data_IF_912811566998
#
_entry.id   IF_912811566998
#
_cell.length_a   1.000
_cell.length_b   1.000
_cell.length_c   1.000
_cell.angle_alpha   90.00
_cell.angle_beta   90.00
_cell.angle_gamma   90.00
#
_symmetry.space_group_name_H-M   'P 1'
#
loop_
_entity.id
_entity.type
_entity.pdbx_description
1 polymer ?
#
# COMPACT_ATOMS: atom_id res chain seq x y z
N UNK A 1 38.30 -29.72 16.35
CA UNK A 1 37.04 -29.53 15.36
C UNK A 1 36.28 -28.93 16.58
N UNK A 2 35.40 -28.13 15.83
CA UNK A 2 34.18 -27.05 16.54
C UNK A 2 32.69 -27.85 16.34
N UNK A 3 32.74 -27.92 17.50
CA UNK A 3 31.45 -28.49 18.11
C UNK A 3 30.10 -27.56 18.04
N UNK A 4 29.30 -27.65 17.08
CA UNK A 4 28.02 -26.77 16.74
C UNK A 4 27.13 -26.93 17.68
N UNK A 5 26.43 -25.74 18.03
CA UNK A 5 25.64 -25.73 19.37
C UNK A 5 24.59 -26.60 19.74
N UNK A 6 23.72 -27.48 18.47
CA UNK A 6 22.64 -27.93 18.81
C UNK A 6 23.42 -29.06 19.66
N UNK A 7 24.51 -29.69 19.01
CA UNK A 7 25.07 -30.75 19.56
C UNK A 7 25.60 -30.93 21.11
N UNK A 8 25.76 -29.64 21.59
CA UNK A 8 26.25 -29.46 22.71
C UNK A 8 25.45 -30.09 23.96
N UNK A 9 23.99 -30.42 24.12
CA UNK A 9 23.49 -30.84 25.06
C UNK A 9 23.41 -32.98 24.76
N UNK A 10 23.05 -33.51 23.40
CA UNK A 10 23.27 -34.44 22.92
C UNK A 10 24.92 -34.79 23.40
N UNK A 11 25.73 -34.25 23.48
CA UNK A 11 27.46 -34.74 23.50
C UNK A 11 27.19 -34.51 25.30
N UNK A 12 26.71 -33.56 26.06
CA UNK A 12 26.68 -33.74 27.43
C UNK A 12 26.53 -34.85 28.11
N UNK A 13 24.77 -35.19 27.41
CA UNK A 13 24.07 -36.36 27.85
C UNK A 13 24.34 -37.38 27.84
N UNK A 14 25.68 -38.00 26.99
CA UNK A 14 26.46 -38.83 26.32
C UNK A 14 27.68 -38.78 26.79
N UNK A 15 28.12 -38.07 28.33
CA UNK A 15 29.14 -37.94 28.62
C UNK A 15 29.12 -38.39 30.31
N UNK A 16 29.85 -39.53 30.85
CA UNK A 16 29.84 -40.07 32.22
C UNK A 16 29.76 -39.37 33.59
N UNK A 17 28.90 -39.63 34.18
CA UNK A 17 28.29 -38.90 35.13
C UNK A 17 29.87 -38.92 36.33
N UNK A 18 30.70 -39.86 36.16
CA UNK A 18 31.89 -39.64 37.23
C UNK A 18 33.03 -39.89 36.43
N UNK A 19 33.94 -39.00 35.82
CA UNK A 19 35.01 -39.22 34.60
C UNK A 19 36.27 -39.62 35.71
N UNK A 20 36.83 -41.08 35.11
CA UNK A 20 38.48 -41.37 35.42
C UNK A 20 39.19 -40.26 35.46
N UNK A 21 40.68 -40.57 36.13
CA UNK A 21 41.65 -39.46 36.20
C UNK A 21 42.27 -39.70 35.04
N UNK A 22 42.04 -40.54 34.10
CA UNK A 22 42.58 -41.10 33.01
C UNK A 22 42.27 -39.95 32.00
N UNK A 23 40.83 -39.98 31.97
CA UNK A 23 39.90 -39.17 31.12
C UNK A 23 39.78 -37.59 31.22
N UNK A 24 39.77 -37.30 32.84
CA UNK A 24 40.38 -35.39 33.13
C UNK A 24 41.86 -35.08 32.68
N UNK A 25 42.46 -36.37 32.28
CA UNK A 25 43.90 -36.10 32.16
C UNK A 25 44.60 -36.17 30.93
N UNK A 26 43.40 -35.96 30.06
CA UNK A 26 43.46 -36.05 28.22
C UNK A 26 44.29 -37.06 27.95
N UNK A 27 44.11 -38.34 28.90
CA UNK A 27 45.00 -40.26 27.98
C UNK A 27 43.56 -40.74 27.11
N UNK A 28 42.60 -40.73 27.84
CA UNK A 28 41.64 -41.75 27.49
C UNK A 28 40.41 -40.62 27.30
N UNK A 29 39.49 -41.20 26.03
CA UNK A 29 38.35 -40.55 25.64
C UNK A 29 37.29 -40.63 26.51
N UNK A 30 36.49 -39.24 27.39
CA UNK A 30 35.46 -39.95 27.95
C UNK A 30 33.95 -40.53 27.39
N UNK A 31 34.20 -40.86 26.07
CA UNK A 31 32.58 -41.17 25.36
C UNK A 31 33.22 -42.98 25.08
N UNK A 32 34.37 -43.44 25.17
CA UNK A 32 34.82 -44.52 24.86
C UNK A 32 35.54 -45.35 25.21
N UNK A 33 36.26 -44.66 26.31
CA UNK A 33 37.83 -45.15 26.68
C UNK A 33 38.59 -45.41 26.36
N UNK A 34 38.90 -45.44 24.94
CA UNK A 34 40.09 -45.25 23.94
C UNK A 34 40.59 -44.44 24.64
N UNK A 35 42.25 -44.67 24.31
CA UNK A 35 43.27 -44.20 24.48
C UNK A 35 43.80 -43.12 23.63
N UNK A 36 44.02 -41.86 23.44
CA UNK A 36 44.53 -41.49 22.54
C UNK A 36 45.86 -41.60 22.11
N UNK A 37 45.82 -41.81 20.75
CA UNK A 37 47.05 -42.29 20.39
C UNK A 37 47.80 -41.04 19.29
N UNK A 38 48.90 -41.32 18.78
CA UNK A 38 49.70 -40.48 17.75
C UNK A 38 48.72 -40.00 16.67
N UNK A 39 47.57 -40.76 16.21
CA UNK A 39 46.69 -40.87 15.35
C UNK A 39 45.23 -40.03 15.78
N UNK A 40 44.53 -39.54 17.02
CA UNK A 40 43.67 -39.10 18.08
C UNK A 40 44.26 -38.00 18.88
N UNK A 41 43.72 -36.90 18.02
CA UNK A 41 44.10 -35.71 18.02
C UNK A 41 42.42 -35.47 19.79
N UNK A 42 42.79 -35.37 21.15
CA UNK A 42 42.06 -34.87 22.08
C UNK A 42 41.31 -33.45 21.80
N UNK A 43 39.77 -33.41 21.46
CA UNK A 43 39.28 -32.78 21.15
C UNK A 43 37.92 -32.52 22.95
N UNK A 44 38.55 -30.88 23.41
CA UNK A 44 37.71 -30.59 24.51
C UNK A 44 36.14 -30.21 24.77
N UNK A 45 35.61 -30.77 25.06
CA UNK A 45 34.66 -30.56 25.05
C UNK A 45 33.33 -29.86 25.91
N UNK A 46 33.93 -28.77 26.74
CA UNK A 46 33.11 -27.65 27.03
C UNK A 46 33.94 -26.00 26.57
N UNK A 47 33.17 -25.08 27.21
CA UNK A 47 33.46 -23.32 26.48
C UNK A 47 34.82 -23.08 26.29
N UNK A 48 35.18 -23.74 27.28
CA UNK A 48 36.55 -23.30 27.51
C UNK A 48 38.06 -24.52 27.51
N UNK A 49 38.66 -24.65 26.76
CA UNK A 49 39.95 -25.43 26.53
C UNK A 49 40.42 -26.21 27.96
N UNK A 50 40.23 -25.27 28.60
CA UNK A 50 40.54 -26.29 30.46
C UNK A 50 39.50 -26.61 31.37
N UNK A 51 38.18 -26.92 30.73
CA UNK A 51 37.58 -27.97 30.98
C UNK A 51 37.36 -28.83 31.09
N UNK A 52 38.87 -29.45 31.17
CA UNK A 52 38.95 -31.09 31.63
C UNK A 52 38.14 -32.73 30.93
N UNK A 53 37.50 -32.43 29.95
CA UNK A 53 36.82 -33.80 29.30
C UNK A 53 36.90 -33.25 27.79
N UNK A 54 37.82 -34.26 27.43
CA UNK A 54 37.78 -35.02 26.32
C UNK A 54 37.30 -36.06 25.15
N UNK A 55 37.00 -35.80 24.16
CA UNK A 55 36.17 -36.73 22.72
C UNK A 55 37.59 -37.39 21.98
N UNK A 56 37.54 -37.91 21.91
CA UNK A 56 37.83 -38.57 20.16
C UNK A 56 36.64 -37.97 18.87
N UNK A 57 37.55 -37.43 17.59
CA UNK A 57 36.66 -37.24 16.53
C UNK A 57 36.09 -38.40 16.02
N UNK A 58 36.18 -39.89 15.89
CA UNK A 58 35.14 -40.76 15.72
C UNK A 58 33.90 -40.74 16.61
N UNK A 59 34.32 -40.80 17.98
CA UNK A 59 32.77 -40.27 19.05
C UNK A 59 32.05 -39.35 18.90
N UNK A 60 32.68 -38.23 18.60
CA UNK A 60 31.83 -36.60 18.44
C UNK A 60 31.70 -36.55 17.17
N UNK A 61 32.29 -37.27 15.75
CA UNK A 61 31.27 -37.36 14.80
C UNK A 61 29.94 -38.07 14.75
N UNK A 62 30.21 -39.38 15.46
CA UNK A 62 29.23 -40.04 15.49
C UNK A 62 27.68 -39.03 16.39
N UNK A 63 28.30 -38.92 17.63
CA UNK A 63 27.29 -37.98 18.40
C UNK A 63 26.36 -36.42 17.59
N UNK A 64 27.94 -35.64 16.77
CA UNK A 64 27.21 -34.73 16.27
C UNK A 64 26.03 -35.27 15.16
N UNK A 65 26.75 -36.48 14.31
CA UNK A 65 25.74 -36.61 13.41
C UNK A 65 23.97 -36.91 14.36
N UNK A 66 24.21 -37.73 15.26
CA UNK A 66 23.05 -38.01 15.99
C UNK A 66 22.37 -37.10 16.51
N UNK A 67 22.80 -36.16 17.24
CA UNK A 67 22.16 -34.40 17.40
C UNK A 67 21.99 -33.93 15.80
N UNK A 68 22.06 -34.06 14.70
CA UNK A 68 21.75 -33.51 13.41
C UNK A 68 20.49 -34.19 13.16
N UNK A 69 19.92 -35.69 13.35
CA UNK A 69 19.22 -36.19 12.42
C UNK A 69 18.52 -36.11 13.55
N UNK A 70 18.34 -35.93 15.12
CA UNK A 70 16.97 -35.52 15.93
C UNK A 70 16.52 -33.90 15.65
N UNK A 71 17.68 -33.10 15.69
CA UNK A 71 17.15 -32.12 15.58
C UNK A 71 16.32 -31.36 13.77
N UNK A 72 16.72 -32.54 13.07
CA UNK A 72 15.84 -32.32 11.71
C UNK A 72 15.07 -33.00 12.15
N UNK A 73 14.95 -34.16 12.53
CA UNK A 73 13.51 -35.18 12.75
C UNK A 73 12.34 -33.87 13.63
N UNK A 74 13.10 -33.04 14.25
CA UNK A 74 12.00 -32.28 15.66
C UNK A 74 11.90 -31.31 14.51
N UNK A 75 12.50 -30.68 13.64
CA UNK A 75 12.36 -29.54 12.91
C UNK A 75 10.98 -30.18 11.92
N UNK A 76 11.49 -31.07 11.05
CA UNK A 76 10.26 -31.80 10.10
C UNK A 76 8.77 -32.00 10.83
N UNK A 77 8.67 -32.76 12.27
CA UNK A 77 7.13 -32.22 12.97
C UNK A 77 6.99 -30.92 13.30
N UNK A 78 8.17 -30.21 13.61
CA UNK A 78 7.12 -28.75 14.08
C UNK A 78 7.05 -28.17 12.50
N UNK A 79 7.26 -28.03 11.34
CA UNK A 79 7.00 -27.87 10.30
C UNK A 79 5.52 -28.62 9.50
N UNK A 80 5.27 -30.22 10.44
CA UNK A 80 4.25 -30.53 9.87
C UNK A 80 2.83 -29.91 10.72
N UNK A 81 3.02 -30.09 12.30
CA UNK A 81 2.31 -29.15 12.91
C UNK A 81 1.94 -27.81 12.21
N UNK A 82 2.75 -26.99 12.13
CA UNK A 82 2.47 -25.40 11.63
C UNK A 82 1.55 -25.53 10.09
N UNK A 83 2.11 -27.03 9.60
CA UNK A 83 1.27 -26.74 8.31
C UNK A 83 -0.22 -26.88 9.02
N UNK A 84 -0.31 -28.03 9.97
CA UNK A 84 -1.96 -28.36 10.02
C UNK A 84 -2.23 -27.36 10.92
N UNK A 85 -1.70 -26.28 11.65
CA UNK A 85 -2.06 -25.40 12.43
C UNK A 85 -2.33 -24.06 11.53
N UNK A 86 -1.76 -23.84 10.70
CA UNK A 86 -2.29 -22.81 9.47
C UNK A 86 -3.71 -23.25 8.37
N UNK A 87 -3.79 -24.61 7.84
CA UNK A 87 -4.39 -25.18 7.25
C UNK A 87 -6.08 -24.96 8.09
N UNK A 88 -5.73 -25.47 9.33
CA UNK A 88 -7.11 -25.62 10.07
C UNK A 88 -7.54 -24.00 10.23
N UNK A 89 -6.38 -22.92 10.90
CA UNK A 89 -6.52 -21.90 10.74
C UNK A 89 -7.30 -20.94 9.37
N UNK A 90 -6.88 -21.27 8.20
CA UNK A 90 -7.08 -21.07 7.02
C UNK A 90 -8.35 -21.56 6.71
N UNK A 91 -8.96 -22.41 7.05
CA UNK A 91 -10.51 -22.99 7.34
C UNK A 91 -11.57 -22.16 7.99
N UNK A 92 -10.95 -21.96 9.15
CA UNK A 92 -11.40 -21.02 9.79
C UNK A 92 -12.03 -19.34 9.37
N UNK A 93 -10.46 -18.72 8.98
CA UNK A 93 -10.83 -17.76 8.42
C UNK A 93 -11.54 -17.47 7.42
N UNK A 94 -11.31 -18.31 6.24
CA UNK A 94 -12.48 -18.59 5.00
C UNK A 94 -14.13 -18.52 5.22
N UNK A 95 -14.23 -19.24 6.37
CA UNK A 95 -15.84 -19.68 7.02
C UNK A 95 -16.27 -18.13 7.94
N UNK A 96 -15.35 -17.28 8.49
CA UNK A 96 -15.39 -16.38 8.89
C UNK A 96 -16.13 -15.26 8.15
N UNK A 97 -14.85 -15.42 6.58
CA UNK A 97 -15.37 -13.99 5.99
C UNK A 97 -16.59 -14.46 4.79
N UNK A 98 -16.36 -15.55 4.96
CA UNK A 98 -18.74 -15.96 4.28
C UNK A 98 -19.36 -15.56 4.92
N UNK A 99 -18.84 -15.59 6.15
CA UNK A 99 -20.35 -15.17 7.28
C UNK A 99 -20.78 -13.69 7.08
N UNK A 100 -19.30 -12.95 7.17
CA UNK A 100 -19.04 -11.40 7.09
C UNK A 100 -19.87 -11.04 6.20
N UNK A 101 -19.41 -11.44 4.44
CA UNK A 101 -20.33 -11.42 3.70
C UNK A 101 -21.90 -11.79 3.50
N UNK A 102 -21.69 -12.50 3.99
CA UNK A 102 -23.32 -13.07 4.28
C UNK A 102 -24.17 -12.16 4.68
N UNK A 103 -23.85 -11.34 6.13
CA UNK A 103 -24.50 -10.41 6.78
C UNK A 103 -24.20 -9.09 5.69
N UNK A 104 -23.49 -8.92 5.26
CA UNK A 104 -23.12 -7.30 4.24
C UNK A 104 -24.36 -7.64 3.51
N UNK A 105 -24.32 -8.60 2.05
CA UNK A 105 -25.38 -8.72 1.36
C UNK A 105 -26.87 -8.79 1.99
N UNK A 106 -26.90 -9.24 3.29
CA UNK A 106 -28.38 -8.99 3.39
C UNK A 106 -28.58 -7.52 4.18
N UNK A 107 -27.28 -6.46 4.71
CA UNK A 107 -27.18 -5.49 4.87
C UNK A 107 -27.50 -4.42 3.05
N UNK A 108 -26.96 -4.91 2.45
CA UNK A 108 -27.30 -4.37 1.01
C UNK A 108 -28.46 -4.75 0.81
N UNK A 109 -28.80 -5.65 0.55
CA UNK A 109 -30.48 -6.18 0.35
C UNK A 109 -31.50 -5.27 1.22
N UNK A 110 -31.33 -5.15 2.56
CA UNK A 110 -32.43 -3.99 3.11
C UNK A 110 -32.26 -2.67 2.86
N UNK A 111 -31.40 -2.14 2.58
CA UNK A 111 -31.17 -0.74 2.21
C UNK A 111 -31.65 -0.45 0.65
N UNK A 112 -31.53 -1.79 -0.19
CA UNK A 112 -32.10 -1.44 -1.13
C UNK A 112 -33.72 -1.72 -1.33
N UNK A 113 -34.22 -2.62 -0.54
CA UNK A 113 -35.84 -2.83 -0.19
C UNK A 113 -36.28 -1.63 0.59
N UNK A 114 -35.27 -0.35 1.38
CA UNK A 114 -35.83 0.42 2.18
C UNK A 114 -36.20 1.90 1.15
N UNK A 115 -35.60 1.49 -0.49
CA UNK A 115 -35.72 2.57 -1.32
C UNK A 115 -36.94 1.93 -1.93
N UNK A 116 -37.71 0.98 -2.06
CA UNK A 116 -38.64 0.54 -2.52
C UNK A 116 -40.23 1.20 -2.12
N UNK A 117 -40.63 1.48 -2.58
CA UNK A 117 -41.88 2.51 -2.45
C UNK A 117 -43.27 1.01 -2.06
N UNK A 118 -43.02 -0.04 -2.46
CA UNK A 118 -44.52 -1.16 -2.37
C UNK A 118 -44.03 -2.11 -2.02
N UNK A 119 -42.44 -1.85 -0.21
CA UNK A 119 -42.46 -2.61 0.62
C UNK A 119 -43.18 -1.28 1.85
N UNK A 120 -44.14 -2.19 2.57
CA UNK A 120 -44.41 -1.61 3.92
C UNK A 120 -43.04 -1.07 5.11
N UNK A 121 -43.03 0.02 4.94
CA UNK A 121 -42.36 1.23 5.70
C UNK A 121 -41.79 0.08 7.58
N UNK A 122 -43.22 -0.35 8.06
CA UNK A 122 -42.94 -1.27 9.41
C UNK A 122 -42.13 -2.27 9.36
N UNK A 123 -42.03 -2.98 8.05
CA UNK A 123 -41.90 -4.25 7.48
C UNK A 123 -40.00 -3.91 7.44
N UNK A 124 -39.66 -3.07 7.10
CA UNK A 124 -38.57 -2.78 6.27
C UNK A 124 -37.92 -2.27 8.10
N UNK A 125 -38.87 -1.96 9.05
CA UNK A 125 -37.78 -1.94 10.38
C UNK A 125 -37.76 -3.18 10.69
N UNK A 126 -38.64 -3.84 10.72
CA UNK A 126 -38.57 -5.63 11.29
C UNK A 126 -37.55 -6.41 10.35
N UNK A 127 -37.10 -5.96 9.09
CA UNK A 127 -35.95 -6.70 8.40
C UNK A 127 -34.43 -5.77 9.60
N UNK A 128 -34.13 -4.32 10.05
CA UNK A 128 -33.28 -3.98 10.35
C UNK A 128 -33.22 -4.23 11.72
N UNK A 129 -34.06 -4.93 12.53
CA UNK A 129 -33.81 -5.28 13.76
C UNK A 129 -33.53 -6.99 13.71
N UNK A 130 -33.85 -7.40 12.34
CA UNK A 130 -33.39 -8.80 12.38
C UNK A 130 -31.60 -8.70 12.23
N UNK A 131 -31.59 -7.81 10.93
CA UNK A 131 -30.09 -7.52 10.90
C UNK A 131 -28.87 -7.28 11.38
N UNK A 132 -29.76 -6.00 11.91
CA UNK A 132 -28.93 -5.70 13.50
C UNK A 132 -28.62 -7.05 14.52
N UNK A 133 -29.61 -7.65 14.26
CA UNK A 133 -29.55 -9.28 15.47
C UNK A 133 -28.54 -10.10 14.84
N UNK A 134 -28.17 -10.48 13.47
CA UNK A 134 -27.49 -11.35 12.33
C UNK A 134 -25.97 -10.50 12.60
N UNK A 135 -25.65 -9.01 12.61
CA UNK A 135 -24.70 -8.09 12.67
C UNK A 135 -24.45 -8.74 14.13
N UNK A 136 -25.01 -8.62 15.18
CA UNK A 136 -24.33 -8.85 16.42
C UNK A 136 -24.11 -10.44 16.84
N UNK A 137 -24.55 -11.37 16.13
CA UNK A 137 -24.11 -12.93 16.25
C UNK A 137 -23.09 -13.46 15.46
N UNK A 138 -22.22 -12.04 14.49
CA UNK A 138 -20.83 -12.56 13.78
C UNK A 138 -20.23 -13.02 14.97
N UNK A 139 -19.41 -14.36 15.43
CA UNK A 139 -18.65 -14.69 16.14
C UNK A 139 -17.40 -13.94 15.98
N UNK A 140 -16.25 -13.39 17.25
CA UNK A 140 -15.29 -13.14 17.53
C UNK A 140 -14.62 -13.76 15.88
N UNK A 141 -13.12 -12.63 15.68
CA UNK A 141 -12.60 -13.05 14.94
C UNK A 141 -11.25 -13.85 14.93
N UNK A 142 -11.53 -15.00 14.50
CA UNK A 142 -10.65 -16.43 14.71
C UNK A 142 -8.94 -16.11 14.72
N UNK A 143 -8.85 -15.81 16.07
CA UNK A 143 -7.33 -16.04 16.35
C UNK A 143 -6.15 -16.45 15.41
N UNK A 144 -4.98 -15.88 14.91
CA UNK A 144 -3.95 -17.06 14.24
C UNK A 144 -2.64 -17.42 15.06
N UNK A 145 -2.45 -19.10 14.53
CA UNK A 145 -1.54 -19.33 15.06
C UNK A 145 -0.39 -18.68 15.24
N UNK A 146 1.05 -18.62 16.19
CA UNK A 146 2.05 -18.16 16.19
C UNK A 146 2.77 -18.59 15.11
N UNK A 147 2.66 -19.25 14.09
CA UNK A 147 3.23 -19.64 12.75
C UNK A 147 2.82 -18.39 11.64
N UNK A 148 1.72 -18.02 11.79
CA UNK A 148 0.95 -16.86 11.09
C UNK A 148 1.00 -15.50 11.74
N UNK A 149 1.22 -14.71 10.76
CA UNK A 149 1.28 -13.20 11.20
C UNK A 149 -0.22 -12.96 11.59
N UNK A 150 0.16 -12.24 12.64
CA UNK A 150 -0.94 -11.33 13.65
C UNK A 150 -1.98 -10.68 13.04
N UNK A 151 -1.90 -10.35 11.67
CA UNK A 151 -2.46 -9.21 11.12
C UNK A 151 -3.17 -9.70 9.75
N UNK A 152 -4.43 -9.85 10.02
CA UNK A 152 -4.78 -10.29 8.39
C UNK A 152 -5.47 -9.17 8.08
N UNK A 153 -5.24 -8.98 6.57
CA UNK A 153 -5.59 -7.52 5.96
C UNK A 153 -7.23 -7.75 5.12
N UNK A 154 -7.24 -9.19 5.36
CA UNK A 154 -8.84 -9.55 4.59
C UNK A 154 -9.62 -9.64 5.71
N UNK A 155 -9.70 -9.81 7.15
CA UNK A 155 -10.19 -10.13 7.82
C UNK A 155 -10.51 -8.78 8.14
N UNK A 156 -9.44 -7.47 8.22
CA UNK A 156 -10.09 -6.34 8.33
C UNK A 156 -11.03 -5.75 7.24
N UNK A 157 -10.38 -5.76 6.09
CA UNK A 157 -11.09 -5.50 5.41
C UNK A 157 -12.89 -5.70 5.25
N UNK A 158 -12.78 -7.32 5.57
CA UNK A 158 -14.05 -7.87 5.67
C UNK A 158 -15.31 -7.34 6.81
N UNK A 159 -14.48 -6.93 7.74
CA UNK A 159 -15.43 -6.30 8.79
C UNK A 159 -15.70 -4.59 8.77
N UNK A 160 -14.91 -3.92 7.95
CA UNK A 160 -14.81 -2.53 7.66
C UNK A 160 -15.94 -2.54 6.83
N UNK A 161 -15.91 -3.64 5.63
CA UNK A 161 -16.99 -3.55 4.40
C UNK A 161 -18.37 -3.77 5.22
N UNK A 162 -18.62 -4.70 6.10
CA UNK A 162 -20.16 -5.04 6.52
C UNK A 162 -20.24 -3.84 7.44
N UNK A 163 -19.61 -3.22 7.97
CA UNK A 163 -19.83 -1.92 9.14
C UNK A 163 -20.56 -0.81 7.90
N UNK A 164 -19.64 -0.72 6.70
CA UNK A 164 -20.30 0.51 5.89
C UNK A 164 -21.52 0.32 5.28
N UNK A 165 -21.67 -1.46 5.19
CA UNK A 165 -23.18 -2.17 4.20
C UNK A 165 -24.35 -1.72 5.49
N UNK A 166 -23.62 -1.74 7.22
CA UNK A 166 -24.66 -1.43 8.11
C UNK A 166 -25.51 -0.24 8.43
N UNK A 167 -24.28 0.34 7.79
CA UNK A 167 -24.49 1.69 8.26
C UNK A 167 -25.71 2.58 7.13
N UNK A 168 -25.28 1.99 5.90
CA UNK A 168 -26.29 2.34 4.47
C UNK A 168 -27.63 2.09 4.82
N UNK A 169 -27.62 0.59 5.37
CA UNK A 169 -28.83 -0.36 5.63
C UNK A 169 -29.62 0.70 6.92
N UNK A 170 -28.79 1.02 7.96
CA UNK A 170 -29.32 1.67 8.74
C UNK A 170 -30.25 3.33 8.45
N UNK A 171 -29.29 4.08 7.52
CA UNK A 171 -29.81 5.41 6.90
C UNK A 171 -31.08 5.61 6.46
N UNK A 172 -31.36 4.53 5.13
CA UNK A 172 -31.89 4.61 4.35
C UNK A 172 -32.98 3.65 4.84
N UNK A 173 -33.21 2.97 6.23
CA UNK A 173 -34.28 2.61 6.84
C UNK A 173 -34.65 3.76 7.67
N UNK A 174 -34.17 4.45 8.30
CA UNK A 174 -34.43 5.54 9.38
C UNK A 174 -35.17 6.24 8.49
N UNK A 175 -34.38 6.91 7.02
CA UNK A 175 -34.49 8.19 6.58
C UNK A 175 -36.17 7.66 6.08
N UNK A 176 -36.81 6.08 5.27
CA UNK A 176 -38.22 5.55 5.18
C UNK A 176 -39.23 5.44 6.50
N UNK A 177 -38.64 5.45 7.61
CA UNK A 177 -39.32 5.75 8.34
C UNK A 177 -39.16 6.91 9.31
N UNK A 178 -38.75 7.83 8.98
CA UNK A 178 -38.83 8.96 9.40
C UNK A 178 -40.05 10.29 8.32
N UNK A 179 -40.21 9.46 7.30
CA UNK A 179 -41.29 10.12 6.12
C UNK A 179 -42.88 9.09 6.42
N UNK A 180 -42.62 7.61 6.42
CA UNK A 180 -43.81 6.85 7.09
C UNK A 180 -44.23 7.82 8.20
N UNK A 181 -43.34 8.00 9.70
CA UNK A 181 -44.02 8.69 10.45
C UNK A 181 -44.49 10.28 10.40
N UNK A 182 -43.85 11.02 9.22
CA UNK A 182 -44.38 12.20 9.11
C UNK A 182 -45.76 12.35 8.38
N UNK A 183 -45.68 11.31 7.43
CA UNK A 183 -47.04 11.01 6.70
C UNK A 183 -48.54 10.37 7.60
N UNK A 184 -47.95 9.80 8.40
CA UNK A 184 -48.95 9.07 9.68
C UNK A 184 -49.53 10.49 10.46
N UNK A 185 -48.57 11.00 11.01
CA UNK A 185 -48.86 12.05 11.76
C UNK A 185 -49.56 13.33 11.35
N UNK A 186 -50.14 13.17 9.65
CA UNK A 186 -50.76 14.88 9.11
C UNK A 186 -52.08 14.01 9.00
N UNK A 187 -52.30 15.91 9.49
CA UNK A 187 -54.27 15.42 9.94
C UNK A 187 -54.79 15.08 8.25
N UNK A 188 -56.01 14.30 7.91
CA UNK A 188 -56.84 14.05 7.34
C UNK A 188 -57.50 15.35 6.25
N UNK A 189 -57.00 16.17 6.56
CA UNK A 189 -57.28 17.43 5.99
C UNK A 189 -55.85 18.61 6.31
N UNK A 190 -54.95 18.22 5.65
CA UNK A 190 -53.73 19.11 5.77
C UNK A 190 -54.53 20.62 4.94
N UNK A 191 -54.53 21.75 6.04
CA UNK A 191 -54.06 22.98 5.86
C UNK A 191 -53.43 23.09 4.76
N UNK A 192 -53.36 23.40 3.11
CA UNK A 192 -52.99 23.84 2.48
C UNK A 192 -51.67 24.44 2.35
N UNK A 193 -50.86 24.55 2.27
CA UNK A 193 -49.67 25.45 2.61
C UNK A 193 -49.71 26.84 1.54
N UNK A 194 -49.97 27.79 2.33
CA UNK A 194 -50.51 28.68 1.46
C UNK A 194 -49.75 29.02 0.54
N UNK A 195 -48.15 28.95 0.64
CA UNK A 195 -47.69 29.22 -0.29
C UNK A 195 -46.66 28.46 -1.43
N UNK A 196 -47.34 27.41 -1.43
CA UNK A 196 -46.99 26.27 -2.82
C UNK A 196 -48.52 25.87 -3.74
N UNK A 197 -48.12 26.13 -4.46
CA UNK A 197 -48.95 25.61 -5.74
C UNK A 197 -48.64 24.24 -6.14
N UNK A 198 -49.70 23.27 -4.91
CA UNK A 198 -49.38 22.73 -5.25
C UNK A 198 -49.74 21.28 -5.97
N UNK A 199 -49.13 20.89 -7.33
CA UNK A 199 -49.78 20.50 -8.60
C UNK A 199 -51.40 19.75 -8.48
N UNK A 200 -51.95 19.30 -9.51
CA UNK A 200 -53.54 19.23 -9.30
C UNK A 200 -53.44 17.25 -9.36
N UNK A 201 -53.73 16.79 -7.69
CA UNK A 201 -53.19 15.53 -7.87
C UNK A 201 -52.27 15.06 -6.77
N UNK A 202 -51.50 15.98 -6.58
CA UNK A 202 -50.81 16.20 -5.26
C UNK A 202 -51.49 15.66 -3.86
N UNK A 203 -51.20 14.23 -2.97
CA UNK A 203 -52.22 13.70 -2.30
C UNK A 203 -50.99 14.22 -1.12
N UNK A 204 -50.47 14.59 -0.64
CA UNK A 204 -49.93 15.16 0.67
C UNK A 204 -48.99 14.47 1.01
N UNK A 205 -48.05 13.21 0.16
CA UNK A 205 -47.45 12.28 0.84
C UNK A 205 -45.37 13.51 0.08
N UNK A 206 -45.18 13.61 1.04
CA UNK A 206 -43.47 14.26 1.25
C UNK A 206 -42.51 13.00 1.22
N UNK A 207 -42.11 13.50 0.05
CA UNK A 207 -40.64 12.48 0.05
C UNK A 207 -39.12 13.63 0.65
N UNK A 208 -37.99 12.94 0.87
CA UNK A 208 -37.12 13.95 0.85
C UNK A 208 -36.36 14.71 -0.58
N UNK A 209 -37.20 14.66 -1.41
CA UNK A 209 -37.22 15.96 -2.57
C UNK A 209 -38.08 17.03 -2.38
N UNK A 210 -39.09 17.04 -1.53
CA UNK A 210 -40.24 17.61 -1.11
C UNK A 210 -40.13 18.67 0.17
N UNK A 211 -39.20 18.51 1.00
CA UNK A 211 -38.89 19.37 2.20
C UNK A 211 -37.72 20.26 1.79
N UNK A 212 -38.15 21.35 1.31
CA UNK A 212 -37.15 22.68 1.61
C UNK A 212 -36.91 23.42 2.77
N UNK A 213 -36.30 22.93 3.96
CA UNK A 213 -35.97 23.31 5.01
C UNK A 213 -34.89 23.57 5.08
N UNK A 214 -33.96 25.20 5.22
CA UNK A 214 -32.92 24.97 4.98
C UNK A 214 -32.06 24.72 6.20
N UNK A 215 -31.05 24.48 6.04
CA UNK A 215 -30.05 23.82 7.24
C UNK A 215 -30.13 24.69 8.96
N UNK A 216 -30.21 26.05 8.34
CA UNK A 216 -30.46 26.70 9.77
C UNK A 216 -31.73 26.21 10.85
N UNK A 217 -32.65 25.86 10.05
CA UNK A 217 -33.62 25.24 10.83
C UNK A 217 -33.76 24.39 12.11
N UNK A 218 -32.44 23.60 11.63
CA UNK A 218 -32.35 22.52 12.85
C UNK A 218 -31.55 22.78 14.04
N UNK A 219 -31.54 23.98 13.93
CA UNK A 219 -30.66 24.82 15.12
C UNK A 219 -31.57 25.70 16.16
N UNK A 220 -32.15 26.36 15.26
CA UNK A 220 -33.55 26.53 15.35
C UNK A 220 -34.01 25.82 17.02
N UNK A 221 -34.89 24.41 16.04
CA UNK A 221 -35.99 23.83 17.02
C UNK A 221 -34.89 23.34 18.11
N UNK A 222 -33.48 22.85 17.70
CA UNK A 222 -32.84 22.15 18.25
C UNK A 222 -32.75 23.06 20.09
N UNK A 223 -32.88 24.59 19.93
CA UNK A 223 -32.73 25.88 21.27
C UNK A 223 -33.86 25.82 21.34
N UNK A 224 -35.00 25.61 21.38
CA UNK A 224 -36.09 25.52 21.37
C UNK A 224 -35.94 24.16 22.44
N UNK A 225 -35.65 23.28 22.09
CA UNK A 225 -35.53 21.93 23.35
C UNK A 225 -34.29 22.17 23.64
N UNK A 226 -33.83 23.02 24.36
CA UNK A 226 -33.03 23.60 25.47
C UNK A 226 -31.58 23.05 25.17
N UNK A 227 -31.50 22.58 24.17
CA UNK A 227 -30.05 21.85 23.28
C UNK A 227 -28.95 22.96 22.81
N UNK A 228 -28.45 23.80 23.07
CA UNK A 228 -27.26 24.82 22.44
C UNK A 228 -26.10 23.93 21.77
N UNK A 229 -26.22 23.75 20.53
CA UNK A 229 -25.14 23.65 19.75
C UNK A 229 -24.48 24.82 19.01
N UNK A 230 -23.61 25.16 19.07
CA UNK A 230 -22.86 26.08 18.48
C UNK A 230 -22.91 26.31 16.88
N UNK A 231 -23.34 27.36 16.11
CA UNK A 231 -23.73 27.45 14.89
C UNK A 231 -22.28 27.40 14.25
N UNK A 232 -21.58 26.99 13.10
CA UNK A 232 -20.67 27.09 12.74
C UNK A 232 -20.45 28.84 12.22
N UNK A 233 -20.06 29.60 12.84
CA UNK A 233 -19.79 30.79 12.09
C UNK A 233 -20.03 31.02 10.46
N UNK A 234 -20.50 31.70 9.89
CA UNK A 234 -20.78 32.13 8.53
C UNK A 234 -18.59 31.68 7.82
N UNK A 235 -18.54 30.59 7.74
CA UNK A 235 -17.35 30.61 6.57
C UNK A 235 -17.60 31.55 5.29
N UNK A 236 -16.62 31.77 5.48
CA UNK A 236 -16.13 33.19 4.10
C UNK A 236 -16.41 32.50 3.01
N UNK A 237 -17.13 32.36 1.86
CA UNK A 237 -17.76 31.91 0.79
C UNK A 237 -16.75 31.46 -0.20
N UNK A 238 -15.84 30.51 -0.15
CA UNK A 238 -14.88 30.47 -1.26
C UNK A 238 -15.61 31.32 -2.53
N UNK A 239 -15.18 31.89 -3.00
CA UNK A 239 -15.55 32.60 -4.29
C UNK A 239 -16.26 31.55 -5.62
N UNK A 240 -15.88 30.19 -5.30
CA UNK A 240 -15.95 28.95 -5.80
C UNK A 240 -17.34 28.30 -5.69
N UNK A 241 -17.82 28.58 -4.35
CA UNK A 241 -19.38 28.27 -4.01
C UNK A 241 -20.37 29.65 -4.25
N UNK A 242 -20.08 30.49 -4.33
CA UNK A 242 -21.08 31.59 -4.98
C UNK A 242 -21.13 31.40 -6.38
N UNK A 243 -20.28 30.86 -7.37
CA UNK A 243 -20.42 30.62 -8.64
C UNK A 243 -21.09 28.68 -8.96
N UNK A 244 -21.68 28.40 -7.24
CA UNK A 244 -22.18 26.73 -7.77
C UNK A 244 -23.81 27.41 -7.44
N UNK A 245 -24.25 28.68 -7.00
CA UNK A 245 -25.37 28.26 -6.62
C UNK A 245 -26.63 29.18 -7.74
N UNK A 246 -25.82 29.31 -8.29
CA UNK A 246 -26.53 30.01 -9.83
C UNK A 246 -27.07 29.05 -10.75
N UNK A 247 -26.63 27.71 -10.57
CA UNK A 247 -26.92 26.59 -11.16
C UNK A 247 -27.16 25.07 -10.54
N UNK A 248 -28.97 25.37 -10.43
CA UNK A 248 -29.91 24.32 -9.80
C UNK A 248 -30.79 24.39 -11.31
N UNK A 249 -30.58 23.35 -12.36
CA UNK A 249 -31.47 23.06 -12.93
C UNK A 249 -31.20 21.95 -14.09
N UNK A 250 -30.65 20.67 -14.43
CA UNK A 250 -31.06 19.41 -15.12
C UNK A 250 -30.06 18.24 -14.38
N UNK A 251 -30.55 17.30 -14.22
CA UNK A 251 -30.27 15.96 -14.04
C UNK A 251 -29.82 15.78 -14.92
N UNK A 252 -28.04 15.20 -14.62
CA UNK A 252 -27.06 14.79 -16.55
C UNK A 252 -26.56 13.83 -14.79
N UNK A 253 -26.63 12.92 -15.15
CA UNK A 253 -25.50 11.65 -14.70
C UNK A 253 -24.13 12.71 -14.00
N UNK A 254 -23.74 12.50 -12.63
CA UNK A 254 -22.27 12.76 -12.38
C UNK A 254 -21.77 11.72 -12.30
N UNK A 255 -20.43 12.63 -13.15
CA UNK A 255 -19.37 11.58 -13.53
C UNK A 255 -18.28 11.12 -12.03
N UNK A 256 -18.23 9.73 -12.26
CA UNK A 256 -17.71 9.23 -10.51
C UNK A 256 -16.54 10.49 -9.98
N UNK A 257 -15.74 11.09 -10.88
CA UNK A 257 -14.84 11.56 -10.63
C UNK A 257 -14.76 13.33 -11.14
N UNK A 258 -14.25 14.10 -10.23
CA UNK A 258 -14.04 15.64 -10.78
C UNK A 258 -14.04 16.01 -12.41
N UNK A 259 -14.19 16.79 -12.96
CA UNK A 259 -13.31 17.38 -14.33
C UNK A 259 -12.02 17.84 -14.10
N UNK A 260 -11.32 16.64 -14.53
CA UNK A 260 -9.80 16.75 -14.14
C UNK A 260 -9.12 17.69 -15.52
N UNK A 261 -9.67 18.37 -16.50
CA UNK A 261 -9.45 18.73 -17.54
C UNK A 261 -9.51 20.31 -17.38
N UNK A 262 -10.20 21.46 -16.39
CA UNK A 262 -10.61 22.36 -15.99
C UNK A 262 -9.22 22.67 -15.04
N UNK A 263 -9.46 22.03 -14.57
CA UNK A 263 -8.35 22.40 -13.03
C UNK A 263 -6.94 21.93 -13.58
N UNK A 264 -6.48 21.05 -14.05
CA UNK A 264 -5.12 20.48 -14.24
C UNK A 264 -4.32 21.57 -15.69
N UNK A 265 -5.42 21.64 -16.05
CA UNK A 265 -4.59 22.82 -17.52
C UNK A 265 -4.05 24.11 -16.67
N UNK A 266 -5.35 24.61 -15.79
CA UNK A 266 -4.88 25.97 -15.11
C UNK A 266 -3.20 25.81 -14.24
N UNK A 267 -3.26 24.40 -13.41
CA UNK A 267 -2.52 24.11 -12.95
C UNK A 267 -1.25 24.41 -13.72
N UNK A 268 -1.30 23.39 -14.46
CA UNK A 268 0.08 23.21 -15.53
C UNK A 268 0.36 24.53 -16.28
N UNK A 269 -0.32 25.54 -16.99
CA UNK A 269 -0.37 26.57 -17.27
C UNK A 269 0.73 27.63 -16.18
N UNK A 270 0.12 27.39 -14.78
CA UNK A 270 0.99 28.44 -13.34
C UNK A 270 2.88 27.91 -13.85
N UNK A 271 2.62 26.12 -13.92
CA UNK A 271 4.01 25.99 -14.05
C UNK A 271 4.79 26.16 -15.35
N UNK A 272 4.34 26.91 -16.42
CA UNK A 272 4.75 27.04 -17.65
C UNK A 272 4.88 26.12 -18.63
N UNK A 273 3.76 24.81 -18.57
CA UNK A 273 3.94 24.21 -19.42
C UNK A 273 2.54 24.07 -20.13
N UNK A 274 2.52 23.81 -21.42
CA UNK A 274 1.87 24.06 -22.27
C UNK A 274 0.49 22.73 -22.13
N UNK A 275 -0.86 22.47 -21.83
CA UNK A 275 -1.53 21.54 -21.40
C UNK A 275 -1.89 21.13 -23.26
N UNK A 276 -1.50 22.03 -24.46
CA UNK A 276 -1.80 21.69 -25.74
C UNK A 276 -0.55 20.95 -26.08
N UNK A 277 0.80 20.59 -25.76
CA UNK A 277 1.53 20.43 -26.85
C UNK A 277 1.14 18.51 -26.03
N UNK A 278 0.82 18.14 -27.04
CA UNK A 278 0.80 16.22 -26.40
C UNK A 278 2.17 15.79 -25.80
N UNK A 279 3.54 15.61 -26.68
CA UNK A 279 4.25 15.77 -26.60
C UNK A 279 4.87 15.69 -24.85
N UNK A 280 4.75 17.16 -24.82
CA UNK A 280 5.38 17.71 -23.74
C UNK A 280 4.33 17.16 -22.73
N UNK A 281 3.40 17.04 -22.27
CA UNK A 281 1.80 16.55 -21.26
C UNK A 281 2.34 14.96 -21.61
N UNK A 282 2.84 14.48 -22.39
CA UNK A 282 3.21 12.41 -22.05
C UNK A 282 4.10 12.67 -21.42
N UNK A 283 5.66 13.31 -21.84
CA UNK A 283 6.90 13.39 -20.96
C UNK A 283 6.39 13.95 -19.25
N UNK A 284 6.00 14.51 -19.19
CA UNK A 284 4.93 15.18 -17.84
C UNK A 284 4.68 14.38 -16.78
N UNK A 285 3.55 13.92 -17.94
CA UNK A 285 2.56 12.67 -17.27
C UNK A 285 3.27 11.59 -17.04
N UNK A 286 4.00 11.25 -17.77
CA UNK A 286 5.24 9.93 -17.59
C UNK A 286 6.22 10.12 -16.00
N UNK A 287 6.55 11.66 -16.09
CA UNK A 287 7.44 12.01 -14.66
C UNK A 287 6.16 12.22 -13.50
N UNK A 288 5.39 12.48 -13.68
CA UNK A 288 4.32 11.74 -12.53
C UNK A 288 3.47 10.65 -11.99
N UNK A 289 3.78 9.44 -13.41
CA UNK A 289 3.02 8.57 -13.24
C UNK A 289 4.58 7.46 -12.08
N UNK A 290 5.63 8.19 -12.31
CA UNK A 290 6.55 7.50 -11.88
C UNK A 290 6.83 8.22 -10.64
N UNK A 291 6.68 9.49 -10.18
CA UNK A 291 6.52 9.90 -8.61
C UNK A 291 5.61 9.55 -8.12
N UNK A 292 4.27 9.22 -8.49
CA UNK A 292 3.53 8.29 -7.51
C UNK A 292 3.26 7.40 -7.12
N UNK A 293 3.90 6.40 -8.41
CA UNK A 293 3.92 5.03 -8.35
C UNK A 293 5.50 4.52 -7.33
N UNK A 294 6.67 5.23 -7.38
CA UNK A 294 7.59 4.64 -7.45
C UNK A 294 8.84 5.27 -6.47
N UNK A 295 8.46 6.54 -6.15
CA UNK A 295 9.13 7.79 -5.08
C UNK A 295 8.26 7.60 -4.14
N UNK A 296 6.78 8.40 -4.14
CA UNK A 296 6.14 7.57 -2.84
C UNK A 296 5.97 6.78 -2.68
N UNK A 297 6.52 6.18 -1.48
CA UNK A 297 6.66 4.72 -0.59
C UNK A 297 7.73 4.17 -0.36
N UNK A 298 8.37 3.96 -1.94
CA UNK A 298 9.45 2.98 -1.50
C UNK A 298 10.73 3.95 -0.78
N UNK A 299 11.01 5.34 -0.82
CA UNK A 299 12.53 5.75 -0.14
C UNK A 299 11.92 6.45 1.24
N UNK A 300 10.53 6.08 1.59
CA UNK A 300 10.40 5.99 2.86
C UNK A 300 10.52 4.65 3.74
N UNK A 301 10.07 3.76 3.11
CA UNK A 301 10.59 1.96 3.76
C UNK A 301 11.88 1.79 3.31
N UNK A 302 13.17 2.67 2.55
CA UNK A 302 14.13 1.79 2.24
C UNK A 302 15.03 2.73 3.38
N UNK A 303 15.15 3.53 4.21
CA UNK A 303 15.35 4.83 5.15
C UNK A 303 16.20 4.10 6.00
N UNK A 304 16.03 2.57 6.51
CA UNK A 304 16.36 2.21 7.63
C UNK A 304 16.95 0.82 7.46
N UNK A 305 17.76 0.20 6.67
CA UNK A 305 18.59 -0.79 6.06
C UNK A 305 19.58 -0.63 5.70
N UNK A 306 20.97 -1.12 5.91
CA UNK A 306 22.10 -1.31 5.63
C UNK A 306 22.31 -1.35 4.24
N UNK A 307 21.24 -2.20 3.37
CA UNK A 307 21.42 -2.47 1.97
C UNK A 307 19.98 -1.25 1.00
N UNK A 308 20.78 -0.15 1.64
CA UNK A 308 20.05 0.74 0.79
C UNK A 308 20.57 0.94 -0.48
N UNK A 309 19.66 1.11 -1.71
CA UNK A 309 20.50 1.64 -3.20
C UNK A 309 20.91 3.32 -3.48
N UNK A 310 22.24 3.52 -3.65
CA UNK A 310 22.73 4.23 -4.54
C UNK A 310 21.93 5.68 -4.95
N UNK A 311 22.12 7.14 -4.49
CA UNK A 311 20.80 7.93 -4.74
C UNK A 311 21.29 7.34 -7.01
N UNK A 312 22.49 7.41 -7.27
CA UNK A 312 22.72 7.10 -8.59
C UNK A 312 22.18 6.04 -9.03
N UNK A 313 21.50 5.43 -8.56
CA UNK A 313 21.16 3.90 -8.51
C UNK A 313 19.44 4.54 -8.72
N UNK A 314 18.86 4.85 -7.84
CA UNK A 314 18.03 5.88 -7.73
C UNK A 314 17.36 6.71 -9.20
N UNK A 315 18.34 7.80 -9.17
CA UNK A 315 18.07 8.14 -10.57
C UNK A 315 18.43 7.37 -11.62
N UNK A 316 18.88 6.53 -12.00
CA UNK A 316 19.20 5.59 -13.31
C UNK A 316 17.98 5.21 -13.59
N UNK A 317 17.03 4.23 -12.27
CA UNK A 317 16.13 3.22 -12.60
C UNK A 317 14.66 4.36 -12.25
N UNK A 318 14.71 5.99 -11.95
CA UNK A 318 13.56 6.77 -12.21
C UNK A 318 13.99 7.11 -13.65
N UNK A 319 14.81 7.11 -14.37
CA UNK A 319 15.27 7.38 -16.17
C UNK A 319 14.92 6.21 -16.68
N UNK A 320 15.53 5.06 -16.62
CA UNK A 320 14.55 4.13 -17.41
C UNK A 320 13.08 3.82 -17.11
N UNK A 321 12.69 4.27 -15.87
CA UNK A 321 10.64 4.08 -15.24
C UNK A 321 10.24 4.97 -16.67
N UNK A 322 11.10 6.04 -16.92
CA UNK A 322 10.13 7.39 -17.49
C UNK A 322 10.37 6.96 -18.56
N UNK A 323 11.20 6.30 -19.49
CA UNK A 323 10.87 5.78 -20.49
C UNK A 323 9.94 4.96 -20.56
N UNK A 324 9.59 4.03 -20.09
CA UNK A 324 9.20 3.08 -19.94
C UNK A 324 7.57 3.78 -19.99
N UNK A 325 6.73 4.38 -18.60
CA UNK A 325 5.73 5.23 -18.62
C UNK A 325 5.38 5.80 -19.46
N UNK A 326 6.26 6.61 -20.21
CA UNK A 326 6.30 7.43 -21.57
C UNK A 326 5.84 6.58 -22.72
N UNK A 327 6.51 5.32 -22.81
CA UNK A 327 5.86 4.25 -23.71
C UNK A 327 4.43 3.82 -23.39
N UNK A 328 4.22 3.38 -22.51
CA UNK A 328 3.01 2.61 -21.74
C UNK A 328 1.95 4.10 -22.31
N UNK A 329 2.23 5.03 -21.63
CA UNK A 329 1.18 6.24 -21.99
C UNK A 329 0.82 6.40 -23.43
N UNK A 330 1.86 6.40 -24.32
CA UNK A 330 1.75 6.39 -25.68
C UNK A 330 0.98 5.63 -26.08
N UNK A 331 0.87 4.24 -25.86
CA UNK A 331 0.25 2.64 -26.68
C UNK A 331 -0.99 2.90 -25.72
N UNK A 332 -1.40 3.53 -24.66
CA UNK A 332 -2.30 3.09 -24.25
C UNK A 332 -2.96 4.00 -25.40
N UNK A 333 -3.03 5.33 -25.77
CA UNK A 333 -3.68 5.94 -26.61
C UNK A 333 -4.12 5.60 -27.68
N UNK A 334 -3.81 3.83 -28.45
CA UNK A 334 -4.21 3.33 -29.30
C UNK A 334 -4.92 2.03 -28.88
N UNK A 335 -4.40 1.60 -27.89
CA UNK A 335 -4.28 -0.33 -27.44
C UNK A 335 -5.30 -0.35 -26.55
N UNK A 336 -5.76 1.30 -25.75
CA UNK A 336 -6.58 1.16 -24.77
C UNK A 336 -5.57 1.43 -23.22
N UNK A 337 -6.32 1.68 -21.94
CA UNK A 337 -5.67 1.53 -20.42
C UNK A 337 -5.02 0.43 -20.33
N UNK A 338 -5.29 -0.92 -20.68
CA UNK A 338 -4.73 -2.07 -20.59
C UNK A 338 -3.36 -1.83 -20.56
N UNK A 339 -2.78 -0.78 -21.63
CA UNK A 339 -1.47 -0.72 -22.27
C UNK A 339 -0.19 -0.16 -20.84
N UNK A 340 -1.01 -0.12 -19.90
CA UNK A 340 -0.25 0.95 -18.92
C UNK A 340 0.42 -0.93 -18.00
N UNK A 341 0.11 -1.80 -18.33
CA UNK A 341 -0.25 -3.47 -17.50
C UNK A 341 1.76 -3.24 -18.30
N UNK A 342 2.34 -3.24 -18.94
CA UNK A 342 3.71 -2.89 -19.33
C UNK A 342 4.52 -2.25 -18.77
N UNK A 343 3.84 -1.08 -17.70
CA UNK A 343 4.78 -0.27 -17.08
C UNK A 343 4.83 -1.26 -15.84
N UNK A 344 4.12 -1.30 -15.48
CA UNK A 344 3.44 -2.16 -13.84
C UNK A 344 4.52 -3.72 -13.81
N UNK A 345 4.85 -4.30 -14.78
CA UNK A 345 5.42 -5.61 -15.08
C UNK A 345 7.05 -5.64 -15.18
N UNK A 346 7.03 -4.14 -14.53
CA UNK A 346 9.05 -4.08 -14.89
C UNK A 346 9.25 -3.33 -13.79
N UNK A 347 7.94 -2.21 -13.12
CA UNK A 347 8.04 -1.07 -12.04
C UNK A 347 7.71 -2.14 -10.54
N UNK A 348 7.46 -3.32 -10.80
CA UNK A 348 7.02 -3.96 -9.63
C UNK A 348 7.67 -5.63 -9.67
N UNK A 349 9.14 -5.51 -10.33
CA UNK A 349 9.74 -6.84 -10.91
C UNK A 349 10.79 -6.69 -9.73
N UNK A 350 11.21 -7.87 -8.84
CA UNK A 350 11.28 -8.15 -8.11
C UNK A 350 12.94 -8.50 -7.71
N UNK A 351 12.98 -8.94 -9.07
CA UNK A 351 14.11 -9.89 -9.85
C UNK A 351 14.93 -8.79 -10.59
N UNK A 352 14.41 -8.07 -11.44
CA UNK A 352 15.02 -6.93 -12.44
C UNK A 352 16.14 -6.37 -11.82
N UNK A 353 17.07 -6.05 -12.41
CA UNK A 353 18.45 -5.54 -11.67
C UNK A 353 17.92 -3.95 -12.51
N UNK A 354 18.38 -2.92 -11.73
CA UNK A 354 17.94 -1.43 -11.81
C UNK A 354 19.03 -1.35 -12.57
N UNK A 355 18.39 -0.02 -13.37
CA UNK A 355 19.16 0.66 -14.69
C UNK A 355 20.32 1.17 -14.47
N UNK A 356 21.14 1.57 -15.19
CA UNK A 356 22.46 2.15 -14.73
C UNK A 356 23.67 1.15 -14.34
N UNK A 357 23.09 -0.18 -15.04
CA UNK A 357 24.51 -1.31 -15.01
C UNK A 357 24.39 -1.60 -13.35
N UNK A 358 23.79 -1.68 -12.14
CA UNK A 358 23.70 -1.59 -10.97
C UNK A 358 23.32 -3.10 -10.84
N UNK A 359 23.40 -3.87 -10.13
CA UNK A 359 23.30 -5.02 -9.03
C UNK A 359 22.27 -4.91 -8.35
N UNK A 360 21.91 -3.77 -7.94
CA UNK A 360 20.35 -3.60 -6.89
C UNK A 360 18.77 -4.16 -7.57
N UNK A 361 18.48 -5.05 -6.66
CA UNK A 361 17.15 -5.31 -7.16
C UNK A 361 15.85 -5.07 -6.50
N UNK A 362 14.58 -4.82 -6.54
CA UNK A 362 13.80 -4.56 -5.78
C UNK A 362 13.41 -5.36 -4.51
N UNK A 363 14.10 -6.77 -5.03
CA UNK A 363 14.17 -7.96 -4.12
C UNK A 363 14.83 -8.25 -2.66
N UNK A 364 15.82 -7.15 -2.93
CA UNK A 364 17.00 -6.67 -2.32
C UNK A 364 16.64 -6.24 -1.04
N UNK A 365 15.42 -5.51 -0.91
CA UNK A 365 15.13 -4.70 0.03
C UNK A 365 14.51 -5.45 1.32
N UNK A 366 14.93 -5.12 2.51
CA UNK A 366 14.10 -5.73 3.66
C UNK A 366 13.13 -4.62 4.36
N UNK A 367 12.06 -4.51 3.09
CA UNK A 367 10.84 -3.86 3.43
C UNK A 367 9.80 -4.36 3.16
N UNK A 368 8.70 -3.61 3.19
CA UNK A 368 7.19 -3.94 2.89
C UNK A 368 7.06 -4.19 1.39
N UNK A 369 7.50 -5.07 0.98
CA UNK A 369 7.89 -5.10 -0.93
C UNK A 369 6.66 -5.35 -1.38
N UNK A 370 5.50 -6.11 -0.45
CA UNK A 370 4.31 -6.12 -1.12
C UNK A 370 3.84 -5.14 -1.22
N UNK A 371 3.64 -3.84 0.00
CA UNK A 371 3.18 -2.55 -0.38
C UNK A 371 3.13 -2.13 -1.16
N UNK A 372 4.25 -1.84 -1.62
CA UNK A 372 4.66 -1.15 -2.15
C UNK A 372 4.36 -1.78 -4.17
N UNK A 373 4.59 -3.23 -3.76
CA UNK A 373 3.90 -3.45 -5.47
C UNK A 373 2.56 -2.94 -5.45
N UNK A 374 1.86 -3.57 -4.33
CA UNK A 374 0.49 -2.86 -4.59
C UNK A 374 0.17 -1.02 -4.78
N UNK A 375 0.78 -0.34 -3.99
CA UNK A 375 0.73 0.68 -4.66
C UNK A 375 1.14 1.42 -5.89
N UNK A 376 2.11 0.52 -6.31
CA UNK A 376 2.12 0.72 -7.91
C UNK A 376 0.87 0.07 -8.58
N UNK A 377 0.33 -0.70 -8.63
CA UNK A 377 -0.96 -1.69 -9.01
C UNK A 377 -1.82 -0.26 -8.70
N UNK A 378 -2.16 0.15 -7.16
CA UNK A 378 -3.36 0.88 -7.28
C UNK A 378 -3.28 2.51 -7.90
N UNK A 379 -1.55 2.96 -8.30
CA UNK A 379 -1.96 4.00 -8.98
C UNK A 379 -1.54 3.93 -10.20
N UNK A 380 -0.75 2.96 -10.96
CA UNK A 380 -1.97 2.29 -12.57
C UNK A 380 -3.49 2.28 -12.54
N UNK A 381 -3.75 1.10 -11.61
CA UNK A 381 -5.32 1.00 -11.68
C UNK A 381 -5.99 2.57 -11.88
N UNK A 382 -5.69 3.94 -11.01
CA UNK A 382 -6.76 4.74 -10.58
C UNK A 382 -6.16 5.52 -12.27
N UNK A 383 -5.18 5.50 -13.00
CA UNK A 383 -4.83 6.15 -14.31
C UNK A 383 -5.73 5.66 -15.10
N UNK A 384 -5.79 4.25 -14.98
CA UNK A 384 -6.57 3.54 -15.90
C UNK A 384 -7.56 4.26 -15.61
N UNK A 385 -8.31 3.98 -14.58
CA UNK A 385 -9.70 4.68 -14.44
C UNK A 385 -9.85 5.74 -14.64
N UNK A 386 -9.36 6.81 -14.84
CA UNK A 386 -9.23 7.95 -15.21
C UNK A 386 -9.44 8.11 -16.88
N UNK A 387 -8.76 7.13 -17.33
CA UNK A 387 -8.33 6.81 -18.78
C UNK A 387 -9.85 6.69 -19.36
N UNK A 388 -10.30 5.86 -18.72
CA UNK A 388 -11.55 5.04 -19.10
C UNK A 388 -13.14 5.78 -18.82
N UNK A 389 -12.96 6.66 -18.25
CA UNK A 389 -13.76 7.46 -17.52
C UNK A 389 -13.99 8.60 -17.91
N UNK A 390 -12.84 9.15 -18.20
CA UNK A 390 -12.40 10.95 -18.50
C UNK A 390 -11.62 11.04 -20.22
N UNK A 391 -11.08 9.86 -20.89
CA UNK A 391 -10.47 9.24 -21.78
C UNK A 391 -8.78 9.90 -21.44
N UNK A 392 -7.69 9.27 -22.42
CA UNK A 392 -6.78 9.54 -22.45
C UNK A 392 -6.24 11.12 -21.92
N UNK A 393 -6.32 11.57 -22.41
CA UNK A 393 -6.13 13.06 -22.48
C UNK A 393 -6.16 13.78 -20.60
N UNK A 394 -7.30 13.38 -20.46
CA UNK A 394 -7.48 13.24 -18.77
C UNK A 394 -6.43 13.11 -17.82
N UNK A 395 -6.21 11.53 -18.09
CA UNK A 395 -5.55 10.96 -17.26
C UNK A 395 -4.20 11.61 -17.42
N UNK A 396 -3.56 11.81 -18.50
CA UNK A 396 -2.09 12.74 -19.08
C UNK A 396 -2.51 14.18 -17.85
N UNK A 397 -3.23 14.74 -18.01
CA UNK A 397 -3.43 15.94 -16.88
C UNK A 397 -3.51 15.81 -15.62
N UNK A 398 -4.28 14.35 -15.19
CA UNK A 398 -4.42 14.09 -14.16
C UNK A 398 -2.86 14.37 -13.52
N UNK A 399 -1.53 13.35 -14.21
CA UNK A 399 -0.12 13.11 -14.04
C UNK A 399 0.63 13.52 -14.06
N UNK A 400 0.27 15.10 -14.91
CA UNK A 400 0.49 16.14 -14.94
C UNK A 400 0.89 16.74 -14.01
N UNK A 401 -0.38 17.01 -13.89
CA UNK A 401 -0.79 17.56 -12.42
C UNK A 401 0.27 17.41 -10.98
N UNK A 402 0.02 15.72 -10.74
CA UNK A 402 1.39 15.28 -9.79
C UNK A 402 2.75 15.95 -9.85
N UNK A 403 2.82 15.91 -11.19
CA UNK A 403 4.10 15.84 -11.29
C UNK A 403 5.01 17.23 -11.64
N UNK A 404 4.02 18.15 -11.71
CA UNK A 404 4.58 19.73 -11.38
C UNK A 404 4.53 19.97 -9.27
N UNK A 405 3.66 19.26 -8.91
CA UNK A 405 3.72 19.26 -7.39
C UNK A 405 4.97 18.79 -6.97
N UNK A 406 5.02 17.41 -6.91
CA UNK A 406 6.02 16.91 -6.73
C UNK A 406 7.70 16.19 -7.08
N UNK A 407 7.61 16.71 -8.49
CA UNK A 407 8.55 15.99 -8.97
C UNK A 407 9.13 17.47 -10.10
N UNK A 408 8.89 18.53 -9.74
CA UNK A 408 9.66 19.77 -10.72
C UNK A 408 10.55 19.78 -11.87
N UNK A 409 11.60 19.16 -10.84
CA UNK A 409 13.34 18.89 -11.18
C UNK A 409 13.64 17.98 -11.95
N UNK A 410 12.76 17.16 -11.78
CA UNK A 410 13.20 15.45 -12.22
C UNK A 410 13.23 15.11 -14.12
N UNK A 411 13.64 14.47 -14.29
CA UNK A 411 14.01 14.11 -15.77
C UNK A 411 12.72 13.87 -16.71
N UNK A 412 12.66 14.51 -17.66
CA UNK A 412 11.38 14.98 -18.64
C UNK A 412 10.55 16.17 -18.11
N UNK A 413 11.32 17.02 -17.01
CA UNK A 413 10.22 18.06 -17.00
C UNK A 413 11.23 19.16 -17.02
N UNK A 414 10.64 20.27 -17.86
CA UNK A 414 10.84 21.94 -18.05
C UNK A 414 12.46 22.07 -17.28
N UNK A 415 11.85 21.61 -16.08
CA UNK A 415 13.36 22.35 -15.04
C UNK A 415 14.58 21.48 -14.72
N UNK A 416 15.01 20.11 -15.96
CA UNK A 416 15.50 19.54 -15.59
C UNK A 416 16.78 19.94 -15.99
N UNK A 417 16.56 21.22 -17.49
CA UNK A 417 17.60 21.46 -17.92
C UNK A 417 18.74 22.53 -17.39
N UNK A 418 17.93 23.38 -16.60
CA UNK A 418 18.34 23.86 -15.46
C UNK A 418 19.33 23.78 -14.68
N UNK A 419 18.57 22.22 -13.87
CA UNK A 419 19.49 21.47 -12.75
C UNK A 419 20.68 20.72 -13.50
N UNK A 420 20.29 20.43 -14.48
CA UNK A 420 21.66 20.09 -15.68
C UNK A 420 22.83 21.20 -15.61
N UNK A 421 22.60 22.22 -16.03
CA UNK A 421 23.05 23.64 -16.27
C UNK A 421 23.86 23.67 -15.20
N UNK A 422 23.28 23.68 -13.63
CA UNK A 422 23.48 24.24 -12.85
C UNK A 422 24.84 23.25 -12.03
N UNK A 423 24.39 21.66 -11.94
CA UNK A 423 25.33 20.37 -11.85
C UNK A 423 26.90 20.60 -12.79
N UNK A 424 26.37 21.00 -14.03
CA UNK A 424 27.39 21.54 -15.22
C UNK A 424 28.49 22.17 -14.49
N UNK A 425 27.95 23.77 -14.20
CA UNK A 425 28.44 24.72 -13.63
C UNK A 425 29.25 24.30 -12.70
N UNK A 426 28.92 23.60 -11.57
CA UNK A 426 29.76 23.13 -10.38
C UNK A 426 30.93 22.24 -11.01
N UNK A 427 30.20 20.95 -12.05
CA UNK A 427 31.30 20.14 -12.22
C UNK A 427 32.82 20.83 -13.03
N UNK A 428 32.67 21.77 -13.92
CA UNK A 428 33.68 22.29 -14.31
C UNK A 428 34.64 23.23 -13.36
N UNK A 429 34.43 23.28 -11.83
CA UNK A 429 35.13 23.65 -11.26
C UNK A 429 35.49 23.07 -10.23
N UNK A 430 35.29 21.84 -10.04
CA UNK A 430 35.55 20.17 -8.98
C UNK A 430 36.76 19.64 -8.98
N UNK A 431 37.27 19.80 -8.03
CA UNK A 431 38.48 18.52 -8.02
C UNK A 431 37.68 17.17 -8.59
N UNK A 432 38.27 16.93 -9.64
CA UNK A 432 37.66 15.23 -10.46
C UNK A 432 38.59 14.49 -10.28
N UNK A 433 39.69 14.50 -9.44
CA UNK A 433 40.73 12.83 -9.24
C UNK A 433 40.29 11.92 -8.77
N UNK A 434 39.18 11.90 -7.67
CA UNK A 434 38.31 10.69 -7.38
C UNK A 434 36.90 10.54 -7.85
N UNK A 435 36.94 11.06 -9.48
CA UNK A 435 35.52 10.91 -10.03
C UNK A 435 35.90 9.60 -11.10
N UNK A 436 34.65 8.97 -11.03
CA UNK A 436 34.54 7.73 -12.19
C UNK A 436 35.51 8.45 -13.61
N UNK A 437 35.52 7.33 -14.47
CA UNK A 437 36.71 7.75 -15.33
C UNK A 437 35.56 8.50 -16.83
N UNK A 438 33.92 7.67 -16.39
CA UNK A 438 33.01 8.17 -17.29
C UNK A 438 33.06 10.11 -17.10
N UNK A 439 33.30 10.55 -15.78
CA UNK A 439 33.16 12.14 -16.04
C UNK A 439 34.12 12.52 -16.26
N UNK A 440 35.12 12.19 -16.82
CA UNK A 440 36.34 12.77 -17.82
C UNK A 440 35.82 14.04 -18.69
N UNK A 441 34.59 13.48 -19.72
CA UNK A 441 34.45 14.38 -21.07
C UNK A 441 33.44 14.97 -20.11
N UNK A 442 33.21 16.26 -19.68
CA UNK A 442 32.13 17.21 -19.67
C UNK A 442 31.00 17.40 -20.56
N UNK A 443 31.50 17.52 -21.63
CA UNK A 443 30.90 17.68 -22.95
C UNK A 443 29.70 16.60 -23.30
N UNK A 444 30.56 15.29 -23.31
CA UNK A 444 29.56 14.34 -23.04
C UNK A 444 28.82 13.64 -21.82
N UNK A 445 28.90 14.24 -20.44
CA UNK A 445 28.17 14.04 -19.17
C UNK A 445 27.07 14.81 -19.94
N UNK A 446 27.52 16.36 -19.84
CA UNK A 446 26.51 16.93 -20.65
C UNK A 446 25.01 16.81 -21.24
N UNK A 447 25.70 16.03 -22.47
CA UNK A 447 24.97 15.37 -23.68
C UNK A 447 23.82 14.19 -22.84
N UNK A 448 24.50 13.18 -22.03
CA UNK A 448 24.25 12.07 -21.50
C UNK A 448 23.07 12.72 -20.69
N UNK A 449 23.56 13.60 -19.50
CA UNK A 449 22.11 13.63 -18.67
C UNK A 449 21.52 14.78 -19.04
N UNK A 450 20.92 15.38 -20.62
CA UNK A 450 19.92 15.72 -20.78
C UNK A 450 19.24 14.63 -22.30
N UNK A 451 19.69 13.56 -22.42
CA UNK A 451 19.15 12.74 -23.23
C UNK A 451 18.96 11.29 -22.52
N UNK A 452 20.06 10.93 -22.04
CA UNK A 452 19.57 9.60 -21.32
C UNK A 452 20.31 9.25 -20.54
N UNK A 453 20.52 10.22 -18.74
CA UNK A 453 21.40 9.90 -17.83
C UNK A 453 21.89 8.78 -17.18
N UNK A 454 20.54 7.19 -17.52
CA UNK A 454 20.82 6.25 -16.91
C UNK A 454 22.01 5.36 -17.46
N UNK A 455 22.46 6.18 -18.66
CA UNK A 455 24.18 5.31 -19.56
C UNK A 455 25.02 5.88 -19.01
N UNK A 456 25.16 7.11 -18.38
CA UNK A 456 25.85 7.30 -17.35
C UNK A 456 26.72 6.15 -16.32
N UNK A 457 25.62 5.51 -15.90
CA UNK A 457 25.91 4.08 -14.67
C UNK A 457 25.56 4.99 -13.62
N UNK A 458 25.22 4.19 -12.87
CA UNK A 458 25.45 4.52 -11.52
C UNK A 458 26.01 4.79 -10.58
N UNK A 459 26.98 4.59 -11.05
CA UNK A 459 28.30 5.06 -10.31
C UNK A 459 28.30 6.66 -10.46
N UNK A 460 28.60 6.95 -11.24
CA UNK A 460 28.70 8.33 -12.04
C UNK A 460 27.56 9.38 -12.10
N UNK A 461 26.01 8.51 -11.57
CA UNK A 461 25.31 9.36 -11.34
C UNK A 461 25.39 9.50 -9.59
N UNK A 462 25.81 8.60 -8.94
CA UNK A 462 25.39 8.62 -7.37
C UNK A 462 27.05 9.74 -7.34
N UNK A 463 27.76 9.83 -8.10
CA UNK A 463 28.83 10.39 -7.33
C UNK A 463 28.60 11.94 -7.89
N UNK A 464 27.92 12.35 -8.65
CA UNK A 464 27.70 13.77 -9.10
C UNK A 464 25.78 13.81 -8.22
N UNK A 465 25.23 13.09 -7.86
CA UNK A 465 23.42 13.18 -6.66
C UNK A 465 24.29 13.53 -5.26
N UNK A 466 25.74 12.89 -4.90
CA UNK A 466 26.35 13.08 -3.45
C UNK A 466 26.60 14.41 -3.31
N UNK A 467 27.50 14.88 -4.43
CA UNK A 467 27.40 16.80 -4.53
C UNK A 467 26.57 17.86 -5.00
N UNK A 468 25.31 17.57 -6.02
CA UNK A 468 24.60 18.37 -6.46
C UNK A 468 23.49 18.54 -6.14
N UNK A 469 22.73 17.91 -5.25
CA UNK A 469 21.62 16.94 -5.53
C UNK A 469 20.68 16.42 -7.24
N UNK A 470 21.11 15.71 -7.80
CA UNK A 470 20.36 15.88 -9.19
C UNK A 470 19.21 14.37 -8.54
N UNK A 471 18.20 14.98 -8.43
CA UNK A 471 16.99 13.93 -8.30
C UNK A 471 15.87 14.80 -7.17
#
# INVERSE_FOLDING_TARGET
>A
MHIPAYARDTIRAALPSIPTSRQVGALDCCLCDATFGEDLAAVPLGPTPTSGLFGCRPCLTRLVVQARRTRDLARARGAEQARAESAAWLSARTQHLSRLDGVRHAAEAVAELAQDDDVEALRIAWLLISLESAYTWVPEMPEPPASVDREDPGLKDGAFRLDLAMMTAREAVAERLAYHVLNEAQPAEPEMCAEFECPEGCTGRHDSSHIDCGPDAVFDDLTEHGIAVERPGPTPLSPRVEALSEKSAIEAKRPALPDVEEYASAVLARFGLDPGDTEELVNVAAVGLVADTWRDGLLDCVDVADDRPSQGEVLAQSVDLHRRARAALMAARNLGPEALLAFVAVASDLDLPWAGGSCFRLGMVSGPVAEFVQNIDDQVWLTAEVMREQGWRAALLHRAASAVCKAPTHFGMPGWTETVASAMECLAVLDRSSAPDTLEDLAAVEAALLESPDRLGADALDWISYRFRLG
#
